data_IF_221214706111
#
_entry.id   IF_221214706111
#
_cell.length_a   1.000
_cell.length_b   1.000
_cell.length_c   1.000
_cell.angle_alpha   90.00
_cell.angle_beta   90.00
_cell.angle_gamma   90.00
#
_symmetry.space_group_name_H-M   'P 1'
#
loop_
_entity.id
_entity.type
_entity.pdbx_description
1 polymer ?
#
# COMPACT_ATOMS: atom_id res chain seq x y z
N UNK A 1 -7.33 -19.25 7.74
CA UNK A 1 -6.70 -17.89 8.38
C UNK A 1 -5.87 -17.38 9.14
N UNK A 2 -4.90 -17.08 9.01
CA UNK A 2 -3.95 -17.24 9.80
C UNK A 2 -3.59 -16.41 11.03
N UNK A 3 -3.70 -16.57 12.31
CA UNK A 3 -4.03 -15.89 13.73
C UNK A 3 -2.96 -14.61 13.87
N UNK A 4 -2.05 -15.33 13.32
CA UNK A 4 -0.66 -13.92 13.31
C UNK A 4 -0.92 -12.63 12.84
N UNK A 5 -1.30 -12.84 11.72
CA UNK A 5 -2.00 -11.32 10.78
C UNK A 5 -3.77 -10.64 11.59
N UNK A 6 -4.19 -11.86 12.26
CA UNK A 6 -5.17 -11.06 13.24
C UNK A 6 -5.31 -10.16 13.95
N UNK A 7 -3.97 -10.67 14.92
CA UNK A 7 -3.28 -9.52 15.85
C UNK A 7 -3.06 -8.53 15.50
N UNK A 8 -2.21 -8.40 14.16
CA UNK A 8 -1.66 -6.89 14.06
C UNK A 8 -2.48 -6.02 13.27
N UNK A 9 -4.12 -6.25 12.49
CA UNK A 9 -4.62 -5.99 11.83
C UNK A 9 -5.15 -4.83 12.46
N UNK A 10 -5.95 -4.62 13.73
CA UNK A 10 -6.36 -3.83 14.72
C UNK A 10 -5.73 -2.63 14.84
N UNK A 11 -4.77 -2.23 15.18
CA UNK A 11 -3.53 -1.47 15.44
C UNK A 11 -3.32 -0.39 13.98
N UNK A 12 -4.40 0.53 13.67
CA UNK A 12 -4.21 1.72 12.84
C UNK A 12 -2.59 1.86 12.82
N UNK A 13 -2.48 1.63 11.43
CA UNK A 13 -1.08 2.71 10.79
C UNK A 13 -0.75 3.96 11.12
N UNK A 14 -2.02 4.71 11.60
CA UNK A 14 -1.44 6.19 12.83
C UNK A 14 -0.95 5.84 13.73
N UNK A 15 -1.30 4.77 14.65
CA UNK A 15 -1.18 4.63 15.82
C UNK A 15 0.69 4.58 16.40
N UNK A 16 0.93 4.60 15.17
CA UNK A 16 2.78 4.05 15.11
C UNK A 16 3.46 5.64 15.01
N UNK A 17 2.81 6.76 14.50
CA UNK A 17 3.14 8.29 14.38
C UNK A 17 3.69 8.56 15.73
N UNK A 18 3.30 8.22 17.08
CA UNK A 18 4.77 8.57 18.29
C UNK A 18 5.40 8.05 18.39
N UNK A 19 5.61 6.45 18.14
CA UNK A 19 6.41 5.82 18.37
C UNK A 19 7.71 6.18 17.00
N UNK A 20 7.41 6.25 16.04
CA UNK A 20 8.23 6.65 14.93
C UNK A 20 8.91 7.63 15.09
N UNK A 21 8.44 8.61 15.52
CA UNK A 21 8.97 10.03 15.99
C UNK A 21 9.73 9.89 17.17
N UNK A 22 9.79 9.01 18.13
CA UNK A 22 10.57 8.58 19.29
C UNK A 22 11.71 7.74 19.10
N UNK A 23 11.85 7.38 17.55
CA UNK A 23 12.58 5.93 17.36
C UNK A 23 13.32 6.73 16.16
N UNK A 24 12.80 7.25 15.68
CA UNK A 24 13.89 7.81 13.98
C UNK A 24 13.95 9.63 14.31
N UNK A 25 12.86 10.41 15.03
CA UNK A 25 12.80 11.90 15.19
C UNK A 25 12.30 12.32 13.63
N UNK A 26 11.84 13.68 13.90
CA UNK A 26 11.35 14.07 13.02
C UNK A 26 12.18 14.33 11.18
N UNK A 27 11.33 13.37 10.29
CA UNK A 27 11.96 13.26 9.21
C UNK A 27 11.63 12.26 8.57
N UNK A 28 12.20 11.86 7.14
CA UNK A 28 11.73 10.93 6.34
C UNK A 28 11.74 9.56 6.98
N UNK A 29 12.79 8.85 7.42
CA UNK A 29 12.62 8.28 8.12
C UNK A 29 11.66 7.39 8.57
N UNK A 30 10.72 8.53 9.23
CA UNK A 30 9.95 7.46 10.32
C UNK A 30 8.50 7.82 9.24
N UNK A 31 8.54 8.90 8.26
CA UNK A 31 7.67 8.82 7.37
C UNK A 31 7.84 7.41 6.43
N UNK A 32 8.67 6.85 6.16
CA UNK A 32 8.75 5.76 5.93
C UNK A 32 8.54 4.28 6.39
N UNK A 33 8.94 3.99 7.38
CA UNK A 33 8.18 3.42 8.80
C UNK A 33 7.13 3.33 8.67
N UNK A 34 6.22 4.73 8.57
CA UNK A 34 4.86 4.26 8.72
C UNK A 34 4.18 4.05 7.21
N UNK A 35 4.49 4.22 6.38
CA UNK A 35 4.21 3.69 4.83
C UNK A 35 4.48 2.21 5.06
N UNK A 36 5.79 1.57 5.54
CA UNK A 36 6.13 0.37 5.44
C UNK A 36 4.83 -0.41 6.45
N UNK A 37 4.59 -0.46 7.33
CA UNK A 37 3.69 -0.66 8.61
C UNK A 37 1.76 -0.48 7.93
N UNK A 38 1.95 0.50 7.33
CA UNK A 38 0.35 1.00 6.31
C UNK A 38 0.53 0.06 5.30
N UNK A 39 1.41 -0.45 4.46
CA UNK A 39 1.29 -1.20 3.20
C UNK A 39 1.44 -2.59 3.45
N UNK A 40 2.35 -2.94 4.33
CA UNK A 40 3.15 -4.23 4.52
C UNK A 40 1.75 -5.01 4.36
N UNK A 41 1.11 -5.06 5.37
CA UNK A 41 -0.34 -6.30 5.56
C UNK A 41 -1.02 -6.34 4.33
N UNK A 42 -1.93 -5.25 3.72
CA UNK A 42 -2.89 -5.43 2.79
C UNK A 42 -1.74 -6.22 1.36
N UNK A 43 -0.34 -5.64 1.12
CA UNK A 43 0.32 -6.27 0.25
C UNK A 43 0.51 -8.21 0.19
N UNK A 44 0.82 -8.06 1.41
CA UNK A 44 1.16 -9.34 1.75
C UNK A 44 -0.05 -10.36 1.82
N UNK A 45 -1.12 -9.92 2.41
CA UNK A 45 -2.72 -10.58 2.58
C UNK A 45 -3.17 -11.15 1.16
N UNK A 46 -3.42 -9.80 0.43
CA UNK A 46 -3.56 -10.11 -0.99
C UNK A 46 -2.51 -11.00 -1.94
N UNK A 47 -1.31 -10.94 -1.54
CA UNK A 47 -0.02 -11.66 -2.24
C UNK A 47 -0.48 -13.17 -2.07
N UNK A 48 -0.92 -13.85 -0.83
CA UNK A 48 -1.20 -14.80 -0.18
C UNK A 48 -2.32 -15.79 -0.44
N UNK A 49 -3.39 -14.62 -0.81
CA UNK A 49 -4.50 -14.83 -1.12
C UNK A 49 -5.09 -15.57 -2.49
N UNK A 50 -4.24 -14.54 -2.99
CA UNK A 50 -3.78 -14.82 -4.83
C UNK A 50 -3.11 -15.85 -4.73
N UNK A 51 -2.22 -16.51 -4.05
CA UNK A 51 -1.68 -17.67 -4.95
C UNK A 51 -2.53 -18.88 -4.25
N UNK A 52 -3.21 -18.48 -3.13
CA UNK A 52 -3.95 -19.66 -2.65
C UNK A 52 -5.12 -20.00 -3.54
N UNK A 53 -6.03 -19.10 -4.46
CA UNK A 53 -6.66 -19.32 -5.03
C UNK A 53 -6.54 -19.90 -6.33
N UNK A 54 -5.23 -20.01 -6.46
CA UNK A 54 -5.16 -20.74 -8.12
C UNK A 54 -5.33 -22.00 -7.96
N UNK A 55 -6.01 -22.37 -9.15
CA UNK A 55 -7.04 -23.68 -9.20
C UNK A 55 -5.75 -24.81 -9.69
N UNK A 56 -6.00 -25.67 -8.71
CA UNK A 56 -5.06 -26.90 -9.04
C UNK A 56 -4.51 -27.66 -10.79
N UNK A 57 -5.97 -27.24 -11.28
CA UNK A 57 -5.92 -27.64 -12.72
C UNK A 57 -4.74 -26.63 -13.42
N UNK A 58 -4.49 -25.65 -13.16
CA UNK A 58 -3.54 -24.90 -13.80
C UNK A 58 -2.10 -25.60 -13.68
N UNK A 59 -1.85 -25.65 -12.12
CA UNK A 59 -0.66 -26.08 -12.00
C UNK A 59 0.15 -27.75 -12.19
N UNK A 60 -1.67 -28.03 -12.26
CA UNK A 60 -1.08 -29.90 -12.73
C UNK A 60 -0.76 -29.55 -14.76
N UNK A 61 -1.78 -28.75 -15.14
CA UNK A 61 -1.73 -28.44 -16.11
C UNK A 61 0.00 -27.62 -17.23
N UNK A 62 0.65 -26.93 -16.12
CA UNK A 62 2.14 -26.63 -16.05
C UNK A 62 3.03 -27.70 -16.30
N UNK A 63 2.32 -28.38 -15.34
CA UNK A 63 3.47 -29.70 -15.02
C UNK A 63 3.95 -30.91 -15.97
N UNK A 64 2.61 -30.62 -16.89
CA UNK A 64 2.55 -31.29 -18.27
C UNK A 64 2.90 -31.14 -19.27
N UNK A 65 2.65 -29.09 -19.44
CA UNK A 65 3.52 -28.77 -20.20
C UNK A 65 5.42 -28.40 -20.19
N UNK A 66 5.80 -29.16 -19.15
CA UNK A 66 7.26 -29.15 -19.12
C UNK A 66 7.76 -27.99 -17.96
N UNK A 67 6.97 -27.86 -17.13
CA UNK A 67 7.43 -26.82 -15.95
C UNK A 67 8.06 -27.84 -14.79
N UNK A 68 9.07 -28.64 -15.23
CA UNK A 68 9.82 -29.68 -14.16
C UNK A 68 10.17 -29.37 -12.76
N UNK A 69 10.80 -28.19 -12.87
CA UNK A 69 10.93 -27.39 -11.90
C UNK A 69 9.94 -26.62 -10.64
N UNK A 70 10.37 -26.46 -9.82
CA UNK A 70 9.80 -25.66 -8.71
C UNK A 70 9.97 -24.28 -9.66
N UNK A 71 10.53 -23.61 -9.42
CA UNK A 71 11.26 -22.40 -9.92
C UNK A 71 10.46 -22.02 -11.30
N UNK A 72 10.21 -22.76 -12.48
CA UNK A 72 9.77 -22.61 -14.05
C UNK A 72 8.30 -22.90 -13.55
N UNK A 73 7.56 -23.47 -12.52
CA UNK A 73 6.08 -23.42 -12.21
C UNK A 73 5.93 -22.27 -11.68
N UNK A 74 6.64 -22.11 -10.63
CA UNK A 74 6.28 -20.38 -9.56
C UNK A 74 6.68 -19.40 -11.38
N UNK A 75 7.61 -19.15 -11.76
CA UNK A 75 7.36 -17.90 -12.47
C UNK A 75 6.50 -18.18 -13.73
N UNK A 76 6.43 -18.90 -14.47
CA UNK A 76 5.64 -19.08 -15.48
C UNK A 76 4.26 -19.78 -15.29
N UNK A 77 3.46 -19.83 -14.32
CA UNK A 77 2.29 -20.00 -13.67
C UNK A 77 1.39 -19.54 -12.39
N UNK A 78 2.38 -19.61 -11.61
CA UNK A 78 2.10 -19.39 -10.45
C UNK A 78 1.88 -17.62 -10.24
N UNK A 79 3.02 -17.13 -10.62
CA UNK A 79 3.80 -15.56 -10.99
C UNK A 79 2.78 -14.96 -11.62
N UNK A 80 2.40 -15.33 -12.65
CA UNK A 80 1.18 -14.82 -13.93
C UNK A 80 -0.62 -14.52 -13.09
N UNK A 81 -0.59 -15.71 -12.94
CA UNK A 81 -2.11 -16.11 -11.97
C UNK A 81 -2.13 -15.37 -11.03
N UNK A 82 -1.25 -15.32 -9.85
CA UNK A 82 -0.98 -14.15 -8.80
C UNK A 82 -1.22 -13.19 -9.21
N UNK A 83 -0.68 -12.34 -10.00
CA UNK A 83 -0.81 -10.76 -10.48
C UNK A 83 -1.45 -9.94 -10.10
N UNK A 84 -3.22 -10.25 -10.94
CA UNK A 84 -3.95 -9.16 -10.59
C UNK A 84 -3.90 -9.38 -8.96
N UNK A 85 -4.16 -10.40 -8.38
CA UNK A 85 -4.21 -10.17 -6.76
C UNK A 85 -3.81 -9.51 -6.00
N UNK A 86 -1.79 -9.39 -6.93
CA UNK A 86 -0.89 -8.86 -5.89
C UNK A 86 -0.81 -7.21 -6.28
N UNK A 87 -1.60 -7.27 -7.88
CA UNK A 87 -1.86 -5.35 -7.73
C UNK A 87 -2.98 -5.06 -7.19
N UNK A 88 -4.22 -5.51 -6.96
CA UNK A 88 -4.97 -5.40 -6.13
C UNK A 88 -4.96 -4.91 -4.93
N UNK A 89 -3.74 -5.98 -4.53
CA UNK A 89 -3.50 -5.48 -3.07
C UNK A 89 -2.53 -4.24 -2.62
N UNK A 90 -1.63 -3.86 -3.87
CA UNK A 90 -0.68 -2.48 -3.99
C UNK A 90 -1.43 -1.61 -4.33
N UNK A 91 -3.12 -1.36 -4.62
CA UNK A 91 -3.58 -0.98 -4.83
C UNK A 91 -4.03 -0.23 -3.65
N UNK A 92 -4.70 -1.18 -2.66
CA UNK A 92 -5.78 -1.34 -1.49
C UNK A 92 -4.25 -0.78 -0.66
N UNK A 93 -2.96 -0.91 -0.60
CA UNK A 93 -2.04 -0.22 0.19
C UNK A 93 -1.23 0.90 -0.33
N UNK A 94 -1.76 1.65 -1.65
CA UNK A 94 -1.56 2.72 -2.05
C UNK A 94 -2.34 3.52 -1.05
N UNK A 95 -3.96 2.97 -1.37
CA UNK A 95 -4.72 3.91 -0.45
C UNK A 95 -4.35 4.26 1.09
N UNK A 96 -4.36 3.23 1.85
CA UNK A 96 -3.48 2.99 3.25
C UNK A 96 -2.64 3.59 3.45
N UNK A 97 -1.73 3.77 2.27
CA UNK A 97 -0.03 4.10 2.94
C UNK A 97 -0.14 5.78 2.58
N UNK A 98 -0.88 6.12 1.84
CA UNK A 98 -1.30 7.82 0.82
C UNK A 98 -2.40 8.26 1.94
N UNK A 99 -3.20 7.55 3.15
CA UNK A 99 -3.88 8.61 4.43
C UNK A 99 -2.47 8.55 5.38
N UNK A 100 -1.47 7.00 5.54
CA UNK A 100 -1.06 7.45 6.67
C UNK A 100 0.54 7.80 6.78
N UNK A 101 0.92 8.55 5.01
CA UNK A 101 1.78 9.44 5.27
C UNK A 101 1.47 11.14 5.24
N UNK A 102 0.04 11.12 4.99
CA UNK A 102 -0.64 12.51 5.07
C UNK A 102 -0.93 13.02 6.34
N UNK A 103 -1.31 11.67 7.63
CA UNK A 103 -1.62 12.10 8.60
C UNK A 103 0.18 12.22 9.47
N UNK A 104 1.00 11.49 8.83
CA UNK A 104 2.47 11.93 9.43
C UNK A 104 2.90 13.14 9.39
N UNK A 105 2.98 13.60 8.29
CA UNK A 105 2.99 14.94 8.00
C UNK A 105 2.20 15.99 8.43
N UNK A 106 0.86 15.59 8.87
CA UNK A 106 0.11 16.46 9.80
C UNK A 106 0.84 17.30 11.10
N UNK A 107 1.30 15.59 11.27
CA UNK A 107 2.11 15.71 12.85
C UNK A 107 3.08 16.47 13.49
N UNK A 108 3.87 15.80 12.25
CA UNK A 108 5.41 15.99 12.65
C UNK A 108 5.88 15.89 11.50
N UNK A 109 5.85 17.02 10.59
CA UNK A 109 6.86 17.30 9.62
C UNK A 109 7.19 18.47 9.45
N UNK A 110 8.64 19.08 8.40
CA UNK A 110 9.00 20.77 8.19
C UNK A 110 8.88 20.72 6.33
N UNK A 111 7.98 19.57 5.61
CA UNK A 111 7.73 19.37 4.44
C UNK A 111 6.69 19.01 4.01
N UNK A 112 6.15 18.89 3.53
CA UNK A 112 5.24 18.02 2.74
C UNK A 112 3.65 18.63 2.34
N UNK A 113 2.75 17.54 1.98
CA UNK A 113 1.37 18.36 1.92
C UNK A 113 0.60 18.67 2.60
N UNK A 114 0.71 17.40 3.74
CA UNK A 114 0.16 17.63 4.75
C UNK A 114 1.19 18.77 6.11
N UNK A 115 2.22 19.30 5.85
CA UNK A 115 2.56 20.17 6.70
C UNK A 115 2.07 21.47 5.87
N UNK A 116 2.07 21.48 4.68
CA UNK A 116 1.35 22.78 3.96
C UNK A 116 -0.22 22.87 4.69
N UNK A 117 -1.20 21.88 4.65
CA UNK A 117 -2.08 22.38 5.13
C UNK A 117 -2.41 22.59 6.68
N UNK A 118 -1.23 22.20 7.81
CA UNK A 118 -0.95 22.17 9.04
C UNK A 118 -0.30 23.89 9.47
N UNK A 119 0.34 24.09 8.58
CA UNK A 119 0.71 25.45 8.65
C UNK A 119 -0.60 26.46 8.27
N UNK A 120 -1.55 26.28 7.18
CA UNK A 120 -2.26 27.02 7.35
C UNK A 120 -3.05 27.22 7.40
N UNK A 121 -3.42 25.90 8.57
CA UNK A 121 -3.98 26.24 9.78
C UNK A 121 -4.01 26.57 11.05
N UNK A 122 -2.68 26.57 11.00
CA UNK A 122 -1.76 27.50 12.32
C UNK A 122 -1.97 29.14 12.02
N UNK A 123 -1.43 29.49 10.79
CA UNK A 123 -2.50 31.02 10.50
C UNK A 123 -3.27 31.23 9.79
N UNK A 124 -4.65 30.38 9.94
CA UNK A 124 -5.97 30.57 9.61
C UNK A 124 -6.22 30.84 8.18
N UNK A 125 -5.76 30.41 6.94
CA UNK A 125 -5.65 30.24 5.94
C UNK A 125 -6.17 29.53 5.47
N UNK A 126 -7.60 29.48 5.28
CA UNK A 126 -8.23 28.67 4.39
C UNK A 126 -8.49 27.98 3.08
N UNK A 127 -7.74 29.37 2.60
CA UNK A 127 -6.74 29.54 1.11
C UNK A 127 -5.80 27.88 0.66
N UNK A 128 -5.08 27.99 1.82
CA UNK A 128 -3.76 26.57 1.82
C UNK A 128 -4.34 25.53 2.29
N UNK A 129 -5.33 25.51 2.93
CA UNK A 129 -6.19 24.45 3.22
C UNK A 129 -6.37 23.62 2.59
N UNK A 130 -7.44 24.51 1.50
CA UNK A 130 -7.70 24.25 0.65
C UNK A 130 -7.62 23.46 -0.88
N UNK A 131 -6.37 24.51 -0.98
CA UNK A 131 -5.02 23.97 -2.08
C UNK A 131 -4.53 22.61 -1.91
N UNK A 132 -3.97 22.53 -0.47
CA UNK A 132 -3.73 21.26 -0.06
C UNK A 132 -4.50 20.13 -0.30
N UNK A 133 -5.39 20.34 0.36
CA UNK A 133 -6.50 19.02 -0.13
C UNK A 133 -7.11 18.77 -1.41
N UNK A 134 -6.90 19.92 -2.07
CA UNK A 134 -7.28 19.53 -3.97
C UNK A 134 -6.15 18.57 -4.17
N UNK A 135 -4.74 19.29 -4.39
CA UNK A 135 -3.90 18.71 -4.59
C UNK A 135 -3.55 17.15 -3.86
N UNK A 136 -4.24 16.98 -2.99
CA UNK A 136 -4.01 15.39 -2.44
C UNK A 136 -4.59 14.89 -3.17
N UNK A 137 -6.08 15.11 -3.35
CA UNK A 137 -7.50 14.75 -4.09
C UNK A 137 -6.84 14.13 -5.85
N UNK A 138 -6.17 15.46 -6.22
CA UNK A 138 -5.89 14.81 -7.88
C UNK A 138 -4.81 13.63 -7.88
N UNK A 139 -3.34 13.65 -6.71
CA UNK A 139 -2.56 13.02 -6.84
C UNK A 139 -3.00 11.59 -6.17
N UNK A 140 -4.12 11.46 -5.28
CA UNK A 140 -4.64 10.15 -4.97
C UNK A 140 -5.54 9.88 -6.29
N UNK A 141 -6.19 10.51 -6.99
CA UNK A 141 -6.99 9.76 -7.99
C UNK A 141 -6.07 9.88 -9.60
N UNK A 142 -5.02 10.49 -9.96
CA UNK A 142 -4.07 10.01 -10.96
C UNK A 142 -3.62 8.58 -10.39
N UNK A 143 -3.38 8.68 -9.14
CA UNK A 143 -2.34 7.08 -9.15
C UNK A 143 -3.29 6.21 -9.01
N UNK A 144 -4.38 6.13 -8.55
CA UNK A 144 -5.56 5.17 -8.39
C UNK A 144 -6.67 4.81 -9.08
N UNK A 145 -5.66 5.84 -10.70
CA UNK A 145 -6.55 5.23 -12.10
C UNK A 145 -5.35 4.86 -12.74
N UNK A 146 -4.05 5.25 -12.15
CA UNK A 146 -2.82 4.12 -13.39
C UNK A 146 -3.16 2.57 -12.65
N UNK A 147 -3.29 2.48 -11.56
CA UNK A 147 -3.49 0.82 -11.17
C UNK A 147 -4.79 0.32 -11.51
N UNK A 148 -5.55 1.06 -11.60
CA UNK A 148 -6.91 0.44 -12.37
C UNK A 148 -6.47 0.45 -13.64
N UNK A 149 -5.74 1.08 -14.60
CA UNK A 149 -5.39 0.94 -15.95
C UNK A 149 -4.53 -0.37 -15.91
N UNK A 150 -3.28 -0.68 -15.45
CA UNK A 150 -2.57 -1.80 -14.78
C UNK A 150 -3.86 -3.13 -14.48
N UNK A 151 -4.05 -2.51 -14.30
CA UNK A 151 -5.83 -4.21 -13.63
C UNK A 151 -6.10 -4.40 -14.80
N UNK A 152 -6.79 -3.59 -15.72
CA UNK A 152 -7.57 -3.87 -17.02
C UNK A 152 -7.02 -4.45 -18.27
N UNK A 153 -4.91 -4.37 -17.93
CA UNK A 153 -4.60 -5.10 -18.95
C UNK A 153 -4.00 -6.65 -18.28
N UNK A 154 -5.60 -7.42 -17.47
CA UNK A 154 -5.47 -8.61 -17.61
C UNK A 154 -6.80 -8.98 -17.10
N UNK A 155 -7.64 -8.78 -17.38
CA UNK A 155 -8.85 -8.82 -17.81
C UNK A 155 -9.02 -8.61 -19.03
#
# INVERSE_FOLDING_TARGET
>A
INPVVEIFRPISPLAWIPLAILWFGIGESGKVFIIFVATFFPILLNTVDGVKRIEPVLLRAGRVLGCDTQFDLFRRVMLPASLPSILVGLRISFGTGWAAIIAAELVAANSGLGYLISDGMEILRSDLVIVGMIVIGIIGVLVDSLFKLALTRFE
#
